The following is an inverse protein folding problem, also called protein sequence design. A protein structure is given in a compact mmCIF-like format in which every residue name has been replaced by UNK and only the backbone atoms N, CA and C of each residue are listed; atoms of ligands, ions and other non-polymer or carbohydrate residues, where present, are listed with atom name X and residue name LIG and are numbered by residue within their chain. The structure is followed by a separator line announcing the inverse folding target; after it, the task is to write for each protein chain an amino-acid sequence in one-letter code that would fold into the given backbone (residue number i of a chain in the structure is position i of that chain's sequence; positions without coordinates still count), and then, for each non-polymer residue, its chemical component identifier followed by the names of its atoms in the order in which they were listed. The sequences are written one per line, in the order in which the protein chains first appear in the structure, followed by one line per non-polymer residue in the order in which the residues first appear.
data_IF_883665045980
#
_entry.id   IF_883665045980
#
_cell.length_a   1.000
_cell.length_b   1.000
_cell.length_c   1.000
_cell.angle_alpha   90.00
_cell.angle_beta   90.00
_cell.angle_gamma   90.00
#
_symmetry.space_group_name_H-M   'P 1'
#
loop_
_entity.id
_entity.type
_entity.pdbx_description
1 polymer ?
#
# COMPACT_ATOMS: atom_id res chain seq x y z
N UNK A 1 -21.23 9.80 -2.68
CA UNK A 1 -19.87 9.43 -2.45
C UNK A 1 -19.92 8.06 -1.97
N UNK A 2 -18.87 7.26 -2.20
CA UNK A 2 -18.71 5.54 -1.84
C UNK A 2 -18.33 5.62 -0.64
N UNK A 3 -18.79 5.04 0.30
CA UNK A 3 -17.99 4.70 1.78
C UNK A 3 -17.85 3.04 1.44
N UNK A 4 -16.58 3.04 2.22
CA UNK A 4 -16.31 1.63 2.01
C UNK A 4 -15.68 1.23 3.41
N UNK A 5 -15.55 0.01 3.89
CA UNK A 5 -14.72 -0.76 4.79
C UNK A 5 -13.75 -1.26 4.52
N UNK A 6 -12.87 -1.68 4.95
CA UNK A 6 -11.66 -2.48 5.36
C UNK A 6 -12.26 -4.05 5.79
N UNK A 7 -11.60 -4.94 4.75
CA UNK A 7 -12.00 -6.26 5.16
C UNK A 7 -10.52 -7.23 4.73
N UNK A 8 -9.60 -7.90 5.29
CA UNK A 8 -8.73 -8.88 5.39
C UNK A 8 -9.26 -9.88 4.24
N UNK A 9 -8.68 -10.33 3.39
CA UNK A 9 -9.08 -11.47 1.98
C UNK A 9 -9.38 -12.68 2.35
N UNK A 10 -10.60 -13.07 1.95
CA UNK A 10 -10.88 -14.68 2.96
C UNK A 10 -11.67 -15.27 1.57
N UNK A 11 -11.91 -16.71 1.38
CA UNK A 11 -12.43 -17.48 1.05
C UNK A 11 -13.99 -16.83 0.25
N UNK A 12 -14.67 -16.14 1.12
CA UNK A 12 -15.66 -15.21 1.42
C UNK A 12 -16.04 -14.52 -0.31
N UNK A 13 -15.53 -14.11 0.18
CA UNK A 13 -15.38 -12.79 -1.14
C UNK A 13 -15.07 -13.27 -2.59
N UNK A 14 -16.14 -12.75 -3.14
CA UNK A 14 -16.40 -12.81 -4.72
C UNK A 14 -15.51 -11.92 -5.59
N UNK A 15 -14.44 -12.34 -5.96
CA UNK A 15 -13.45 -11.56 -7.05
C UNK A 15 -13.29 -11.37 -8.64
N UNK A 16 -14.95 -11.94 -8.84
CA UNK A 16 -14.25 -12.39 -10.72
C UNK A 16 -14.83 -11.06 -11.09
N UNK A 17 -15.89 -10.28 -10.61
CA UNK A 17 -16.61 -9.09 -11.20
C UNK A 17 -15.11 -7.71 -10.81
N UNK A 18 -14.42 -7.74 -9.83
CA UNK A 18 -13.31 -6.80 -10.05
C UNK A 18 -12.33 -6.47 -11.07
N UNK A 19 -12.06 -5.09 -11.76
CA UNK A 19 -11.89 -5.16 -12.72
C UNK A 19 -10.78 -3.83 -12.56
N UNK A 20 -9.96 -3.55 -12.30
CA UNK A 20 -8.78 -2.06 -12.12
C UNK A 20 -8.63 -1.81 -13.73
N UNK A 21 -8.66 -2.29 -14.26
CA UNK A 21 -8.53 -2.08 -16.00
C UNK A 21 -7.06 -2.50 -16.10
N UNK A 22 -6.26 -2.97 -15.58
CA UNK A 22 -4.72 -4.06 -15.43
C UNK A 22 -4.92 -5.13 -15.42
N UNK A 23 -4.79 -6.28 -16.35
CA UNK A 23 -5.35 -7.82 -16.60
C UNK A 23 -4.31 -8.17 -15.32
N UNK A 24 -3.07 -7.79 -15.15
CA UNK A 24 -2.22 -8.89 -13.98
C UNK A 24 -2.78 -8.45 -12.46
N UNK A 25 -2.86 -7.39 -12.65
CA UNK A 25 -3.80 -7.13 -10.94
C UNK A 25 -4.64 -7.56 -10.65
N UNK A 26 -5.90 -7.94 -11.79
CA UNK A 26 -7.10 -8.16 -11.95
C UNK A 26 -6.59 -10.10 -11.49
N UNK A 27 -5.92 -10.72 -12.34
CA UNK A 27 -5.65 -12.08 -12.28
C UNK A 27 -4.87 -11.98 -10.84
N UNK A 28 -3.95 -11.42 -10.69
CA UNK A 28 -3.49 -11.35 -8.80
C UNK A 28 -4.86 -11.68 -7.55
N UNK A 29 -5.65 -10.60 -7.95
CA UNK A 29 -6.89 -10.37 -6.76
C UNK A 29 -7.32 -12.06 -6.81
N UNK A 30 -7.98 -12.46 -8.24
CA UNK A 30 -8.72 -13.64 -8.80
C UNK A 30 -7.88 -14.71 -8.13
N UNK A 31 -6.62 -15.08 -8.90
CA UNK A 31 -6.35 -16.45 -8.63
C UNK A 31 -5.16 -16.79 -7.19
N UNK A 32 -4.63 -15.70 -6.64
CA UNK A 32 -3.24 -15.20 -6.22
C UNK A 32 -3.27 -15.03 -5.16
N UNK A 33 -3.86 -13.77 -4.51
CA UNK A 33 -4.09 -12.78 -3.38
C UNK A 33 -4.70 -13.68 -2.21
N UNK A 34 -5.57 -14.70 -2.23
CA UNK A 34 -6.13 -15.36 -0.65
C UNK A 34 -4.94 -16.09 -0.68
N UNK A 35 -4.43 -16.89 -1.36
CA UNK A 35 -2.95 -18.12 -1.09
C UNK A 35 -2.47 -17.07 -0.57
N UNK A 36 -1.44 -16.46 -0.78
CA UNK A 36 -0.73 -15.88 -0.52
C UNK A 36 -0.58 -15.36 0.63
N UNK A 37 -1.86 -14.15 1.29
CA UNK A 37 -2.50 -14.04 2.33
C UNK A 37 -2.58 -14.93 3.64
N UNK A 38 -2.95 -16.27 3.08
CA UNK A 38 -3.25 -17.65 4.33
C UNK A 38 -1.84 -18.08 4.58
N UNK A 39 -1.10 -17.75 3.44
CA UNK A 39 0.46 -18.85 3.78
C UNK A 39 1.69 -17.86 4.13
N UNK A 40 0.85 -16.17 4.51
CA UNK A 40 2.23 -15.40 4.95
C UNK A 40 2.74 -14.73 3.66
N UNK A 41 2.58 -14.82 2.98
CA UNK A 41 3.55 -13.85 1.53
C UNK A 41 3.00 -12.80 1.93
N UNK A 42 2.29 -12.12 0.98
CA UNK A 42 1.66 -10.80 1.01
C UNK A 42 0.20 -10.64 1.64
N UNK A 43 0.21 -10.45 2.43
CA UNK A 43 -1.45 -9.67 3.14
C UNK A 43 -2.03 -8.67 2.32
N UNK A 44 -3.38 -9.20 1.45
CA UNK A 44 -4.21 -7.98 1.05
C UNK A 44 -5.56 -8.32 1.81
N UNK A 45 -5.76 -6.64 1.62
CA UNK A 45 -6.69 -6.16 2.29
C UNK A 45 -7.79 -5.48 1.74
N UNK A 46 -9.06 -5.85 1.32
CA UNK A 46 -10.27 -5.05 0.52
C UNK A 46 -10.72 -3.84 0.97
N UNK A 47 -11.01 -3.26 0.11
CA UNK A 47 -11.94 -1.81 0.17
C UNK A 47 -13.49 -2.49 -0.15
N UNK A 48 -14.44 -2.78 0.63
CA UNK A 48 -15.64 -3.26 0.57
C UNK A 48 -16.74 -2.32 0.53
N UNK A 49 -17.53 -2.34 -0.49
CA UNK A 49 -18.42 -1.40 -0.50
C UNK A 49 -19.93 -1.13 0.73
N UNK A 50 -19.67 -0.26 1.25
CA UNK A 50 -20.84 0.14 2.49
C UNK A 50 -22.69 -0.64 1.76
N UNK A 51 -22.23 0.07 0.07
CA UNK A 51 -23.63 -0.29 0.03
C UNK A 51 -24.34 -1.96 0.02
N UNK A 52 -23.41 -2.56 -0.26
CA UNK A 52 -24.20 -4.00 -0.28
C UNK A 52 -23.25 -4.78 0.22
N UNK A 53 -22.18 -4.39 0.79
CA UNK A 53 -21.23 -5.56 1.77
C UNK A 53 -20.35 -6.75 0.73
N UNK A 54 -20.44 -6.68 -0.48
CA UNK A 54 -19.79 -7.51 -1.73
C UNK A 54 -19.12 -6.99 -2.44
N UNK A 55 -19.55 -5.51 -2.78
CA UNK A 55 -18.80 -5.50 -4.22
C UNK A 55 -17.13 -4.69 -3.70
N UNK A 56 -16.31 -5.09 -4.22
CA UNK A 56 -14.53 -4.94 -4.12
C UNK A 56 -14.62 -3.68 -4.86
N UNK A 57 -14.23 -2.31 -4.13
CA UNK A 57 -13.89 -0.91 -4.54
C UNK A 57 -12.52 -1.40 -5.20
N UNK A 58 -11.43 -1.87 -4.54
CA UNK A 58 -10.00 -1.76 -4.29
C UNK A 58 -9.62 -2.47 -3.91
N UNK A 59 -8.08 -2.46 -3.26
CA UNK A 59 -7.28 -3.53 -3.05
C UNK A 59 -5.19 -3.08 -2.77
N UNK A 60 -5.41 -3.40 -1.33
CA UNK A 60 -4.02 -3.14 -1.33
C UNK A 60 -3.30 -4.56 -1.22
N UNK A 61 -2.08 -4.94 -1.22
CA UNK A 61 -1.45 -5.93 -0.85
C UNK A 61 -0.08 -5.43 -0.01
N UNK A 62 0.75 -5.88 1.12
CA UNK A 62 1.77 -5.73 1.94
C UNK A 62 2.55 -6.79 2.30
N UNK A 63 3.72 -6.72 2.20
CA UNK A 63 4.78 -7.39 2.47
C UNK A 63 6.11 -7.04 3.25
N UNK A 64 6.56 -7.75 4.30
CA UNK A 64 7.81 -6.91 4.56
C UNK A 64 9.35 -6.95 3.49
N UNK A 65 10.10 -6.19 3.86
CA UNK A 65 10.95 -5.90 2.76
C UNK A 65 12.40 -5.08 3.28
N UNK A 66 13.55 -5.12 2.68
CA UNK A 66 14.22 -4.16 3.02
C UNK A 66 15.17 -3.18 1.69
N UNK A 67 15.77 -2.49 2.03
CA UNK A 67 16.51 -1.81 0.76
C UNK A 67 18.15 -1.27 1.57
N UNK A 68 18.76 -1.84 0.55
CA UNK A 68 20.27 -1.64 1.09
C UNK A 68 20.60 0.02 1.08
N UNK A 69 21.21 -0.09 2.31
CA UNK A 69 21.62 1.25 2.15
C UNK A 69 22.46 2.39 1.71
N UNK A 70 23.31 1.77 0.79
CA UNK A 70 23.79 2.63 -0.24
C UNK A 70 22.46 3.30 -1.32
N UNK A 71 21.59 2.60 -1.29
CA UNK A 71 20.32 2.81 -2.32
C UNK A 71 19.63 3.61 -1.66
N UNK A 72 19.51 3.78 -0.18
CA UNK A 72 18.58 4.63 0.71
C UNK A 72 19.28 5.79 0.70
N UNK A 73 18.02 6.97 0.31
CA UNK A 73 18.50 8.55 0.17
C UNK A 73 18.41 8.67 1.86
N UNK A 74 19.45 9.53 1.78
CA UNK A 74 19.83 10.08 3.28
C UNK A 74 18.92 10.80 3.96
N UNK A 75 17.63 10.99 3.56
CA UNK A 75 16.47 11.23 4.43
C UNK A 75 15.74 10.60 4.86
N UNK A 76 15.75 9.31 5.01
CA UNK A 76 15.74 8.56 4.97
C UNK A 76 15.94 7.62 6.21
N UNK A 77 17.33 7.58 5.83
CA UNK A 77 18.54 6.59 6.53
C UNK A 77 19.12 7.12 7.66
N UNK A 78 19.12 8.79 7.92
CA UNK A 78 19.47 9.41 8.68
C UNK A 78 19.32 8.60 9.82
N UNK A 79 20.44 8.96 10.84
CA UNK A 79 20.36 8.28 12.05
C UNK A 79 20.15 6.54 12.50
N UNK A 80 20.04 6.32 11.19
CA UNK A 80 20.22 4.47 11.13
C UNK A 80 21.38 4.03 11.22
N UNK A 81 21.63 3.02 11.79
CA UNK A 81 22.45 1.50 11.12
C UNK A 81 23.17 1.59 10.30
N UNK A 82 24.17 1.71 9.63
CA UNK A 82 24.57 1.10 8.17
C UNK A 82 24.40 -0.86 7.86
N UNK A 83 23.14 -0.84 7.73
CA UNK A 83 22.53 -1.93 7.55
C UNK A 83 21.57 -1.76 6.41
N UNK A 84 21.25 -3.24 6.11
CA UNK A 84 20.01 -2.96 5.10
C UNK A 84 18.88 -2.11 5.69
N UNK A 85 18.33 -1.25 5.08
CA UNK A 85 16.84 -0.65 5.65
C UNK A 85 15.51 -1.01 6.14
N UNK A 86 15.30 -1.36 6.85
CA UNK A 86 13.57 -2.22 6.92
C UNK A 86 12.24 -1.32 6.75
N UNK A 87 11.77 -2.37 6.28
CA UNK A 87 10.07 -2.05 5.41
C UNK A 87 9.15 -2.20 4.72
N UNK A 88 8.08 -1.66 4.02
CA UNK A 88 7.32 -2.92 4.23
C UNK A 88 7.07 -2.25 2.20
N UNK A 89 6.72 -3.51 1.37
CA UNK A 89 6.35 -3.22 0.10
C UNK A 89 4.83 -3.44 0.05
N UNK A 90 4.64 -2.25 -0.94
CA UNK A 90 3.22 -2.10 -1.32
C UNK A 90 3.75 -2.89 -2.80
N UNK A 91 3.22 -3.74 -2.12
CA UNK A 91 2.69 -4.66 -3.54
C UNK A 91 1.97 -4.57 -4.67
N UNK A 92 0.85 -4.07 -4.25
CA UNK A 92 0.02 -3.80 -5.12
C UNK A 92 -1.10 -2.82 -4.75
N UNK A 93 -1.75 -1.84 -5.40
CA UNK A 93 -2.38 -0.97 -5.01
C UNK A 93 -3.37 -1.05 -6.62
N UNK A 94 -4.76 -0.94 -5.91
CA UNK A 94 -5.39 -0.99 -7.52
C UNK A 94 -7.31 -0.66 -7.18
N UNK A 95 -7.49 -0.03 -8.06
CA UNK A 95 -9.10 0.69 -8.00
C UNK A 95 -9.90 0.17 -8.86
N UNK A 96 -11.28 -0.50 -8.81
CA UNK A 96 -11.69 -0.87 -9.71
C UNK A 96 -12.20 0.16 -10.39
N UNK A 97 -12.54 -0.02 -11.93
CA UNK A 97 -12.93 0.99 -12.77
C UNK A 97 -14.23 1.99 -12.40
N UNK A 98 -15.07 1.35 -11.95
CA UNK A 98 -16.32 1.69 -11.17
C UNK A 98 -16.09 2.82 -10.04
N UNK A 99 -15.07 3.16 -9.73
CA UNK A 99 -15.07 3.63 -8.66
C UNK A 99 -13.77 4.55 -8.59
N UNK A 100 -13.06 4.49 -9.48
CA UNK A 100 -11.48 5.45 -9.91
C UNK A 100 -12.34 6.78 -10.47
N UNK A 101 -11.88 7.66 -9.82
CA UNK A 101 -11.72 9.23 -9.84
C UNK A 101 -12.14 9.94 -8.70
N UNK A 102 -12.49 9.26 -7.44
CA UNK A 102 -13.29 9.65 -6.19
C UNK A 102 -12.37 9.14 -5.42
N UNK A 103 -11.08 9.16 -5.15
CA UNK A 103 -10.15 9.81 -4.03
C UNK A 103 -9.52 8.16 -3.23
N UNK A 104 -10.57 7.10 -3.79
CA UNK A 104 -10.22 5.85 -2.61
C UNK A 104 -8.72 5.14 -2.96
N UNK A 105 -8.29 5.33 -4.65
CA UNK A 105 -6.67 4.84 -4.49
C UNK A 105 -5.70 5.68 -3.03
N UNK A 106 -6.32 7.07 -3.15
CA UNK A 106 -5.35 7.73 -1.67
C UNK A 106 -5.83 7.29 -0.82
N UNK A 107 -7.39 7.16 -0.23
CA UNK A 107 -7.54 6.40 1.05
C UNK A 107 -6.89 4.92 1.40
N UNK A 108 -6.92 3.97 0.43
CA UNK A 108 -6.09 2.78 0.19
C UNK A 108 -4.53 2.91 0.70
N UNK A 109 -3.98 4.37 -0.10
CA UNK A 109 -2.55 4.22 0.42
C UNK A 109 -2.29 4.51 1.43
N UNK A 110 -3.02 5.56 2.48
CA UNK A 110 -3.39 5.88 3.96
C UNK A 110 -3.58 4.59 4.58
N UNK A 111 -4.78 3.99 4.02
CA UNK A 111 -5.20 2.40 4.98
C UNK A 111 -3.97 1.86 4.91
N UNK A 112 -3.02 1.10 3.92
CA UNK A 112 -1.71 0.30 3.87
C UNK A 112 -0.67 0.82 4.47
N UNK A 113 -0.50 2.66 5.02
CA UNK A 113 0.51 3.26 5.65
C UNK A 113 0.23 3.29 7.00
N UNK A 114 -1.04 3.58 7.47
CA UNK A 114 -1.82 3.01 9.00
C UNK A 114 -1.58 1.51 9.45
N UNK A 115 -1.44 0.60 8.60
CA UNK A 115 -1.56 -0.61 8.68
C UNK A 115 0.22 -0.76 9.53
N UNK A 116 0.82 -0.20 8.48
CA UNK A 116 2.40 -0.25 8.58
C UNK A 116 3.11 0.26 10.11
N UNK A 117 2.72 1.47 10.18
CA UNK A 117 2.74 2.12 11.01
C UNK A 117 2.50 1.02 12.44
N UNK A 118 1.65 0.97 12.21
CA UNK A 118 1.23 0.06 13.89
C UNK A 118 2.00 -1.27 13.71
N UNK A 119 2.11 -1.67 12.16
CA UNK A 119 2.92 -3.19 12.49
C UNK A 119 4.44 -2.88 13.07
N UNK A 120 5.20 -1.21 12.52
CA UNK A 120 6.23 -0.77 12.77
C UNK A 120 6.62 -0.64 14.19
N UNK A 121 5.64 -0.10 15.06
CA UNK A 121 5.67 0.13 16.23
C UNK A 121 6.32 -1.21 17.14
N UNK A 122 5.55 -2.71 16.51
CA UNK A 122 6.12 -3.84 17.04
C UNK A 122 7.33 -4.24 16.81
N UNK A 123 8.06 -4.49 15.23
CA UNK A 123 8.52 -4.96 15.31
C UNK A 123 9.69 -4.28 14.30
N UNK A 124 9.90 -2.97 14.09
CA UNK A 124 10.40 -2.17 12.93
C UNK A 124 9.76 -1.86 11.52
N UNK A 125 10.40 -1.23 11.33
CA UNK A 125 10.48 -0.32 10.13
C UNK A 125 9.68 0.91 9.68
N UNK A 126 10.64 1.61 8.74
CA UNK A 126 10.94 2.98 8.83
C UNK A 126 10.25 3.33 7.34
N UNK A 127 10.02 2.40 6.67
CA UNK A 127 9.31 3.66 5.06
C UNK A 127 8.45 2.07 4.52
N UNK A 128 7.29 2.55 3.30
CA UNK A 128 6.96 1.89 2.36
C UNK A 128 7.44 1.93 1.18
N UNK A 129 8.00 0.79 0.25
CA UNK A 129 8.84 0.87 -0.55
C UNK A 129 7.76 0.17 -1.70
N UNK A 130 7.45 1.07 -3.31
CA UNK A 130 6.57 1.08 -3.84
C UNK A 130 7.51 0.93 -5.25
N UNK A 131 6.94 -0.01 -5.90
CA UNK A 131 7.51 -0.28 -7.77
C UNK A 131 6.41 0.35 -8.47
N UNK A 132 6.38 1.59 -8.89
CA UNK A 132 5.82 2.56 -9.86
C UNK A 132 6.01 1.85 -11.21
N UNK A 133 4.62 1.30 -12.01
CA UNK A 133 5.07 1.23 -13.52
C UNK A 133 5.13 2.19 -14.65
N UNK A 134 5.24 3.52 -13.94
CA UNK A 134 5.52 4.48 -15.48
C UNK A 134 5.75 5.47 -14.39
N UNK A 135 6.15 6.72 -14.87
CA UNK A 135 6.55 7.82 -14.75
C UNK A 135 4.91 8.87 -13.99
N UNK A 136 4.29 7.93 -15.07
CA UNK A 136 2.84 9.08 -14.57
C UNK A 136 2.30 8.86 -13.15
N UNK A 137 2.57 7.48 -12.69
CA UNK A 137 1.74 6.33 -11.71
C UNK A 137 3.53 6.61 -10.48
N UNK A 138 4.47 6.56 -10.66
CA UNK A 138 5.39 7.71 -10.10
C UNK A 138 5.16 8.64 -9.34
N UNK A 139 4.81 9.62 -10.77
CA UNK A 139 4.51 10.85 -10.04
C UNK A 139 3.16 11.21 -8.77
N UNK A 140 2.53 10.51 -8.92
CA UNK A 140 0.83 9.95 -8.12
C UNK A 140 1.55 9.83 -6.77
N UNK A 141 2.49 9.15 -6.39
CA UNK A 141 2.79 8.48 -5.33
C UNK A 141 3.94 9.95 -5.04
N UNK A 142 4.54 10.10 -5.50
CA UNK A 142 5.10 11.73 -4.96
C UNK A 142 4.82 13.00 -4.91
N UNK A 143 3.00 13.16 -5.26
CA UNK A 143 2.63 13.76 -4.47
C UNK A 143 1.86 13.46 -3.24
N UNK A 144 2.36 12.18 -2.60
CA UNK A 144 1.98 12.45 -1.15
C UNK A 144 3.31 12.20 -0.44
N UNK A 145 4.17 12.52 -1.31
CA UNK A 145 5.61 12.63 -0.27
C UNK A 145 6.45 11.61 -0.23
N UNK A 146 6.30 10.42 -1.47
CA UNK A 146 6.99 8.99 -2.05
C UNK A 146 8.28 10.26 -3.01
N UNK A 147 9.71 9.51 -2.21
CA UNK A 147 11.13 9.88 -2.95
C UNK A 147 11.67 8.47 -3.79
N UNK A 148 12.20 9.31 -5.15
CA UNK A 148 12.73 7.63 -5.87
C UNK A 148 13.90 7.61 -4.93
N UNK A 149 14.15 5.93 -5.12
CA UNK A 149 15.07 5.24 -4.75
C UNK A 149 16.47 5.80 -5.82
N UNK A 150 17.57 5.76 -5.06
CA UNK A 150 19.12 6.54 -5.35
C UNK A 150 19.40 5.49 -7.03
N UNK A 151 19.45 5.76 -8.39
CA UNK A 151 19.54 4.73 -9.82
C UNK A 151 18.76 4.23 -9.84
N UNK A 152 17.18 4.11 -9.39
CA UNK A 152 15.79 3.52 -9.88
C UNK A 152 14.48 4.59 -9.83
N UNK A 153 14.48 5.20 -10.56
CA UNK A 153 13.17 6.23 -10.42
C UNK A 153 11.94 6.09 -10.30
N UNK A 154 11.84 4.79 -10.53
CA UNK A 154 10.67 4.01 -10.48
C UNK A 154 10.00 3.54 -9.38
N UNK A 155 10.84 3.37 -8.76
CA UNK A 155 10.83 2.67 -7.12
C UNK A 155 11.09 3.90 -6.05
N UNK A 156 10.16 3.99 -5.46
CA UNK A 156 9.90 4.88 -4.74
C UNK A 156 9.98 4.66 -2.90
N UNK A 157 10.18 5.26 -2.10
CA UNK A 157 9.86 5.25 -0.98
C UNK A 157 9.40 6.50 -0.33
N UNK A 158 8.60 5.59 0.45
CA UNK A 158 7.38 6.74 1.28
C UNK A 158 7.74 6.66 2.61
N UNK A 159 8.18 7.16 3.79
CA UNK A 159 8.50 7.41 5.07
C UNK A 159 7.02 7.15 5.96
N UNK A 160 7.45 6.66 6.65
CA UNK A 160 6.57 6.33 7.73
C UNK A 160 5.87 7.72 8.42
N UNK A 161 7.02 8.51 8.28
CA UNK A 161 6.84 9.80 9.51
C UNK A 161 6.02 10.93 8.83
N UNK A 162 6.23 10.54 7.07
CA UNK A 162 4.96 11.43 6.48
C UNK A 162 3.62 10.94 6.42
N UNK A 163 3.66 9.65 6.24
CA UNK A 163 2.30 8.96 6.52
C UNK A 163 1.40 9.32 7.63
N UNK A 164 2.54 9.53 9.22
CA UNK A 164 1.95 9.29 10.53
C UNK A 164 1.39 10.80 10.24
N UNK A 165 2.18 12.11 9.46
CA UNK A 165 1.88 13.39 10.04
C UNK A 165 0.69 13.69 8.65
N UNK A 166 -0.07 12.80 7.12
CA UNK A 166 -0.87 12.82 7.35
C UNK A 166 -2.18 12.56 7.42
N UNK A 167 -1.91 11.44 8.37
CA UNK A 167 -3.26 10.57 9.28
C UNK A 167 -3.59 12.13 10.79
N UNK A 168 -2.15 12.09 11.28
CA UNK A 168 -2.97 13.23 12.29
C UNK A 168 -3.51 14.65 11.53
N UNK A 169 -3.39 15.06 10.84
CA UNK A 169 -3.71 15.79 10.04
C UNK A 169 -5.18 15.76 9.49
N UNK A 170 -5.31 14.34 9.21
CA UNK A 170 -6.72 13.92 8.79
C UNK A 170 -7.62 13.27 10.23
N UNK A 171 -7.03 13.90 11.49
CA UNK A 171 -7.99 13.12 12.72
C UNK A 171 -7.73 11.93 12.91
N UNK A 172 -7.03 11.05 12.27
CA UNK A 172 -6.98 9.35 12.19
C UNK A 172 -5.91 8.96 13.44
N UNK A 173 -6.03 8.09 14.30
CA UNK A 173 -5.48 7.65 15.18
C UNK A 173 -4.18 6.45 14.39
N UNK A 174 -2.67 7.03 14.67
CA UNK A 174 -2.02 6.04 14.46
C UNK A 174 -0.76 5.01 15.64
N UNK A 175 -1.56 5.31 16.67
CA UNK A 175 -1.02 4.19 17.69
C UNK A 175 -2.34 3.27 17.91
N UNK A 176 -1.80 2.44 18.38
CA UNK A 176 -2.71 0.95 19.00
C UNK A 176 -3.85 2.02 20.40
#
# INVERSE_FOLDING_TARGET
MTTWHEEAISRKHGREAFDCGEEALNEFLRLYARKSHDLGGAKTFLAMDDADNKTICGFYSLSPTSVGYARTPEIIRRGLARHDVPGFRLARLAVDRRFQGHGIGGQLLLAAGRRCLLASAEVGGVMLVIDAKNERVAGWYASYGAVPLLNAPLSLLLPLTTIEAALKSAGIHTKP
#
